data_IF_054886806016
#
_entry.id   IF_054886806016
#
_cell.length_a   1.000
_cell.length_b   1.000
_cell.length_c   1.000
_cell.angle_alpha   90.00
_cell.angle_beta   90.00
_cell.angle_gamma   90.00
#
_symmetry.space_group_name_H-M   'P 1'
#
loop_
_entity.id
_entity.type
_entity.pdbx_description
1 polymer ?
#
# COMPACT_ATOMS: atom_id res chain seq x y z
N UNK A 1 42.19 41.78 5.28
CA UNK A 1 42.49 41.49 4.10
C UNK A 1 42.58 40.03 4.03
N UNK A 2 42.24 39.26 3.46
CA UNK A 2 41.80 37.94 3.45
C UNK A 2 42.73 37.60 2.45
N UNK A 3 43.62 37.01 2.14
CA UNK A 3 44.89 36.36 1.32
C UNK A 3 43.65 34.82 0.50
N UNK A 4 43.51 34.75 -0.59
CA UNK A 4 42.72 33.89 -1.86
C UNK A 4 44.34 33.12 -1.88
N UNK A 5 44.42 31.98 -1.24
CA UNK A 5 44.84 30.82 -1.74
C UNK A 5 44.06 30.14 -3.07
N UNK A 6 44.21 30.34 -4.41
CA UNK A 6 43.62 29.49 -5.33
C UNK A 6 44.29 28.08 -4.93
N UNK A 7 43.97 27.15 -4.88
CA UNK A 7 44.37 25.73 -4.66
C UNK A 7 44.04 25.09 -6.53
N UNK A 8 44.85 24.93 -7.58
CA UNK A 8 44.96 24.10 -8.92
C UNK A 8 44.67 23.19 -8.71
N UNK A 9 43.69 22.48 -9.37
CA UNK A 9 42.96 21.14 -9.18
C UNK A 9 43.76 20.77 -10.66
N UNK A 10 44.52 19.43 -10.20
CA UNK A 10 45.03 18.72 -11.81
C UNK A 10 44.30 17.58 -11.53
N UNK A 11 43.73 17.39 -12.68
CA UNK A 11 42.99 16.41 -12.96
C UNK A 11 43.83 14.95 -13.42
N UNK A 12 44.94 15.24 -13.60
CA UNK A 12 45.61 13.42 -13.93
C UNK A 12 46.48 12.55 -13.07
N UNK A 13 46.02 12.66 -11.83
CA UNK A 13 47.27 12.14 -10.93
C UNK A 13 46.51 11.05 -9.78
N UNK A 14 45.50 9.67 -10.25
CA UNK A 14 44.92 8.88 -10.04
C UNK A 14 44.89 7.58 -11.08
N UNK A 15 46.02 6.80 -11.18
CA UNK A 15 45.55 5.44 -12.35
C UNK A 15 45.09 4.44 -11.07
N UNK A 16 44.26 3.55 -11.90
CA UNK A 16 43.81 2.32 -11.74
C UNK A 16 42.77 2.43 -10.85
N UNK A 17 41.43 2.21 -11.32
CA UNK A 17 39.89 1.66 -10.82
C UNK A 17 38.83 2.43 -9.86
N UNK A 18 39.37 3.85 -10.06
CA UNK A 18 37.66 4.46 -10.13
C UNK A 18 37.02 4.02 -11.57
N UNK A 19 36.20 3.16 -11.31
CA UNK A 19 35.03 2.92 -11.88
C UNK A 19 34.15 3.70 -11.25
N UNK A 20 33.63 4.98 -11.34
CA UNK A 20 32.89 5.82 -10.57
C UNK A 20 31.34 5.37 -11.06
N UNK A 21 31.14 4.22 -10.31
CA UNK A 21 29.40 4.14 -9.99
C UNK A 21 28.89 5.17 -9.86
N UNK A 22 28.59 6.12 -10.56
CA UNK A 22 28.02 7.07 -10.09
C UNK A 22 26.57 6.46 -9.34
N UNK A 23 26.15 7.05 -7.75
CA UNK A 23 25.23 5.68 -7.12
C UNK A 23 24.15 6.02 -7.77
N UNK A 24 23.08 5.39 -8.23
CA UNK A 24 22.11 4.88 -9.29
C UNK A 24 21.28 6.21 -8.90
N UNK A 25 20.86 6.17 -7.80
CA UNK A 25 19.79 6.44 -6.84
C UNK A 25 20.43 7.75 -6.38
N UNK A 26 20.55 9.52 -6.04
CA UNK A 26 20.85 10.04 -5.34
C UNK A 26 19.94 11.17 -4.68
N UNK A 27 18.86 10.53 -4.77
CA UNK A 27 17.69 10.93 -4.46
C UNK A 27 17.09 10.04 -3.04
N UNK A 28 16.97 10.27 -1.91
CA UNK A 28 15.95 9.44 -1.54
C UNK A 28 14.18 8.74 -2.19
N UNK A 29 14.05 10.22 -2.51
CA UNK A 29 13.05 9.99 -3.68
C UNK A 29 12.90 9.43 -4.58
N UNK A 30 14.10 8.72 -5.20
CA UNK A 30 14.18 7.77 -6.32
C UNK A 30 13.89 6.75 -6.26
N UNK A 31 13.49 5.88 -4.81
CA UNK A 31 13.06 5.25 -4.57
C UNK A 31 12.09 4.69 -4.69
N UNK A 32 11.05 6.20 -4.40
CA UNK A 32 9.18 6.17 -4.68
C UNK A 32 9.10 5.83 -5.83
N UNK A 33 9.52 6.75 -7.03
CA UNK A 33 9.39 7.33 -7.77
C UNK A 33 9.58 5.78 -8.80
N UNK A 34 10.58 5.27 -8.12
CA UNK A 34 10.84 3.73 -8.68
C UNK A 34 9.41 2.27 -8.44
N UNK A 35 9.56 2.88 -7.43
CA UNK A 35 8.04 2.05 -6.70
C UNK A 35 6.89 2.09 -7.38
N UNK A 36 6.52 3.62 -7.44
CA UNK A 36 5.17 4.21 -8.48
C UNK A 36 5.34 3.86 -9.83
N UNK A 37 6.40 3.77 -9.91
CA UNK A 37 6.32 3.08 -11.97
C UNK A 37 6.67 1.55 -12.15
N UNK A 38 6.99 0.98 -10.64
CA UNK A 38 7.28 -0.49 -10.90
C UNK A 38 8.38 -0.65 -11.72
N UNK A 39 9.17 0.28 -11.46
CA UNK A 39 10.59 0.24 -12.59
C UNK A 39 11.37 -0.92 -11.21
N UNK A 40 11.42 -2.13 -11.40
CA UNK A 40 11.98 -3.14 -10.79
C UNK A 40 13.80 -2.87 -11.02
N UNK A 41 14.40 -2.30 -12.28
CA UNK A 41 15.44 -2.41 -12.09
C UNK A 41 15.86 -1.00 -11.19
N UNK A 42 15.73 0.07 -11.20
CA UNK A 42 15.87 1.62 -10.63
C UNK A 42 15.73 1.10 -8.88
N UNK A 43 14.23 0.47 -8.74
CA UNK A 43 14.42 -0.15 -7.61
C UNK A 43 15.05 -0.68 -7.09
N UNK A 44 15.43 -1.63 -7.63
CA UNK A 44 17.10 -2.65 -6.62
C UNK A 44 18.18 -1.55 -7.26
N UNK A 45 17.97 -1.00 -8.13
CA UNK A 45 19.44 -0.07 -7.93
C UNK A 45 19.58 0.82 -6.56
N UNK A 46 18.24 1.65 -6.54
CA UNK A 46 18.42 2.68 -5.28
C UNK A 46 18.94 1.72 -3.83
N UNK A 47 17.92 0.46 -3.50
CA UNK A 47 18.45 -0.48 -2.58
C UNK A 47 20.38 -0.25 -2.26
N UNK A 48 20.48 -1.16 -3.43
CA UNK A 48 21.95 -1.24 -3.73
C UNK A 48 22.50 0.07 -3.32
N UNK A 49 22.13 1.14 -3.87
CA UNK A 49 22.61 2.47 -3.55
C UNK A 49 22.46 2.82 -1.57
N UNK A 50 22.49 2.48 -0.86
CA UNK A 50 21.97 2.41 0.49
C UNK A 50 20.33 3.47 0.95
N UNK A 51 19.94 3.43 -0.09
CA UNK A 51 18.78 4.10 -0.04
C UNK A 51 17.68 3.46 0.95
N UNK A 52 17.27 3.60 2.20
CA UNK A 52 16.45 2.93 3.19
C UNK A 52 15.03 2.77 2.23
N UNK A 53 14.97 1.57 2.63
CA UNK A 53 13.36 0.76 1.94
C UNK A 53 12.64 1.54 2.04
N UNK A 54 12.52 2.01 3.19
CA UNK A 54 11.22 2.66 4.35
C UNK A 54 10.82 3.96 4.38
N UNK A 55 11.91 4.68 3.32
CA UNK A 55 12.10 6.18 2.92
C UNK A 55 10.72 6.38 2.66
N UNK A 56 9.81 7.47 2.98
CA UNK A 56 8.55 7.89 3.31
C UNK A 56 8.53 9.23 2.83
N UNK A 57 7.58 9.38 1.44
CA UNK A 57 7.15 10.43 1.00
C UNK A 57 6.47 11.71 2.04
N UNK A 58 6.14 12.52 1.26
CA UNK A 58 5.53 13.76 2.31
C UNK A 58 4.39 13.53 2.91
N UNK A 59 3.37 12.50 1.76
CA UNK A 59 2.38 12.01 2.56
C UNK A 59 2.73 10.47 3.44
N UNK A 60 3.44 10.05 4.11
CA UNK A 60 3.59 9.26 4.90
C UNK A 60 4.21 7.48 3.92
N UNK A 61 3.72 7.92 3.20
CA UNK A 61 3.73 6.31 2.12
C UNK A 61 5.32 6.10 1.47
N UNK A 62 5.48 4.59 2.16
CA UNK A 62 6.76 4.40 1.65
C UNK A 62 6.66 3.52 0.49
N UNK A 63 8.03 3.07 -0.14
CA UNK A 63 7.85 2.29 -1.96
C UNK A 63 7.15 1.44 -1.75
N UNK A 64 6.67 0.73 -0.38
CA UNK A 64 5.43 -0.43 -0.59
C UNK A 64 3.74 -0.35 -1.04
N UNK A 65 3.43 1.08 -0.49
CA UNK A 65 2.85 1.66 -0.68
C UNK A 65 2.15 1.91 -2.49
N UNK A 66 3.26 2.38 -2.96
CA UNK A 66 3.16 2.80 -4.26
C UNK A 66 3.29 1.88 -4.91
N UNK A 67 4.08 0.58 -4.84
CA UNK A 67 3.98 -0.67 -5.76
C UNK A 67 2.74 -1.39 -5.61
N UNK A 68 2.32 -1.26 -4.42
CA UNK A 68 0.63 -2.10 -4.59
C UNK A 68 -0.13 -0.99 -5.29
N UNK A 69 -0.21 0.14 -5.82
CA UNK A 69 -0.73 0.99 -7.07
C UNK A 69 -0.28 0.55 -8.21
N UNK A 70 1.11 0.74 -8.37
CA UNK A 70 1.52 -0.01 -9.78
C UNK A 70 1.54 -1.37 -9.85
N UNK A 71 1.05 -2.37 -8.76
CA UNK A 71 0.76 -3.65 -8.98
C UNK A 71 2.22 -4.61 -9.49
N UNK A 72 3.05 -4.13 -9.26
CA UNK A 72 4.58 -5.03 -10.00
C UNK A 72 4.24 -6.29 -8.71
N UNK A 73 4.38 -7.12 -8.89
CA UNK A 73 4.92 -8.23 -8.20
C UNK A 73 6.11 -8.56 -7.77
N UNK A 74 6.89 -8.58 -8.46
CA UNK A 74 8.51 -8.66 -8.59
C UNK A 74 8.84 -7.12 -7.68
N UNK A 75 8.64 -6.44 -7.77
CA UNK A 75 9.20 -5.48 -7.46
C UNK A 75 8.24 -5.16 -6.03
N UNK A 76 7.22 -5.83 -5.41
CA UNK A 76 6.80 -5.84 -4.38
C UNK A 76 7.53 -7.19 -3.53
N UNK A 77 7.92 -8.98 -4.09
CA UNK A 77 8.46 -9.34 -3.27
C UNK A 77 9.87 -8.78 -2.94
N UNK A 78 10.58 -8.15 -3.77
CA UNK A 78 11.91 -7.60 -3.70
C UNK A 78 11.98 -6.55 -2.82
N UNK A 79 10.52 -6.26 -2.12
CA UNK A 79 11.13 -4.97 -1.57
C UNK A 79 10.80 -5.68 0.49
N UNK A 80 9.75 -6.56 0.12
CA UNK A 80 9.81 -7.31 1.45
C UNK A 80 11.17 -8.64 1.39
N UNK A 81 12.20 -8.79 0.66
CA UNK A 81 13.11 -9.86 0.98
C UNK A 81 14.60 -8.85 1.68
N UNK A 82 13.67 -7.67 1.77
CA UNK A 82 15.06 -6.23 1.85
C UNK A 82 13.89 -5.57 3.42
N UNK A 83 13.78 -6.09 4.04
CA UNK A 83 13.23 -6.06 5.67
C UNK A 83 12.40 -4.66 5.64
N UNK A 84 11.64 -4.22 4.85
CA UNK A 84 10.63 -3.25 4.84
C UNK A 84 9.69 -3.87 5.84
N UNK A 85 9.44 -2.43 6.61
CA UNK A 85 8.51 -2.63 7.59
C UNK A 85 7.03 -2.39 7.11
N UNK A 86 6.40 -3.48 6.95
CA UNK A 86 5.07 -3.86 6.55
C UNK A 86 3.76 -3.46 7.30
N UNK A 87 4.37 -2.62 8.51
CA UNK A 87 3.21 -2.26 10.03
C UNK A 87 3.45 -0.55 9.81
N UNK A 88 4.07 0.24 8.94
CA UNK A 88 4.31 1.59 8.86
C UNK A 88 2.75 1.52 8.20
N UNK A 89 2.88 3.63 8.36
CA UNK A 89 0.71 4.41 8.28
C UNK A 89 1.25 5.25 7.49
N UNK A 90 0.44 5.68 6.60
CA UNK A 90 0.30 6.92 5.56
C UNK A 90 0.05 7.99 7.06
N UNK A 91 0.10 9.50 6.45
CA UNK A 91 -0.44 10.23 7.03
C UNK A 91 -1.79 10.15 7.55
N UNK A 92 -2.69 9.55 6.74
CA UNK A 92 -4.04 9.42 6.88
C UNK A 92 -4.15 8.04 7.92
N UNK A 93 -3.29 7.42 8.63
CA UNK A 93 -3.57 6.18 9.21
C UNK A 93 -3.67 4.99 8.64
N UNK A 94 -3.70 5.20 6.85
CA UNK A 94 -3.69 3.74 6.19
C UNK A 94 -2.57 3.17 6.55
N UNK A 95 -2.91 1.89 6.13
CA UNK A 95 -1.85 0.93 6.24
C UNK A 95 -1.40 0.27 4.58
N UNK A 96 -0.74 -0.55 4.33
CA UNK A 96 -0.47 -0.87 3.17
C UNK A 96 -2.04 -1.47 2.69
N UNK A 97 -2.84 -2.78 3.57
CA UNK A 97 -3.59 -3.61 3.53
C UNK A 97 -4.82 -2.83 3.00
N UNK A 98 -4.85 -1.37 3.31
CA UNK A 98 -5.91 -0.13 2.86
C UNK A 98 -6.18 0.07 1.48
N UNK A 99 -4.36 0.17 1.53
CA UNK A 99 -4.33 0.32 -0.22
C UNK A 99 -4.18 -0.35 -0.99
N UNK A 100 -3.67 -2.04 -0.59
CA UNK A 100 -4.46 -2.68 -1.71
C UNK A 100 -6.12 -3.16 -1.68
N UNK A 101 -6.83 -3.09 -0.77
CA UNK A 101 -8.05 -3.04 -0.84
C UNK A 101 -8.95 -2.35 -1.37
N UNK A 102 -8.04 -0.76 -1.46
CA UNK A 102 -8.43 0.50 -2.61
C UNK A 102 -8.20 -0.11 -3.96
N UNK A 103 -7.13 -0.46 -3.88
CA UNK A 103 -6.77 -0.91 -5.64
C UNK A 103 -7.37 -2.20 -5.96
N UNK A 104 -7.83 -2.95 -5.34
CA UNK A 104 -8.71 -3.96 -5.45
C UNK A 104 -7.23 -5.49 -5.74
N UNK A 105 -6.09 -5.06 -5.38
CA UNK A 105 -4.73 -6.03 -5.03
C UNK A 105 -4.98 -6.97 -4.37
N UNK A 106 -6.16 -7.89 -4.82
CA UNK A 106 -6.40 -9.24 -4.02
C UNK A 106 -4.78 -9.91 -3.06
N UNK A 107 -4.02 -10.10 -4.35
CA UNK A 107 -2.61 -11.46 -4.26
C UNK A 107 -1.99 -10.51 -2.75
N UNK A 108 -1.67 -9.41 -3.24
CA UNK A 108 -1.52 -8.29 -2.44
C UNK A 108 -1.76 -8.33 -0.58
N UNK A 109 -2.96 -8.07 -0.85
CA UNK A 109 -3.67 -8.08 0.57
C UNK A 109 -3.44 -9.49 1.46
N UNK A 110 -4.04 -10.69 0.58
CA UNK A 110 -3.43 -11.88 1.23
C UNK A 110 -1.96 -11.91 1.96
N UNK A 111 -0.82 -11.81 0.83
CA UNK A 111 0.61 -11.98 1.22
C UNK A 111 0.52 -11.24 2.69
N UNK A 112 0.11 -9.73 2.39
CA UNK A 112 0.08 -8.87 3.54
C UNK A 112 -0.16 -9.33 5.24
N UNK A 113 -1.59 -9.95 5.12
CA UNK A 113 -2.22 -10.84 6.00
C UNK A 113 -1.55 -11.90 6.70
N UNK A 114 -0.99 -12.93 5.66
CA UNK A 114 -0.40 -14.46 5.82
C UNK A 114 0.84 -13.38 6.62
N UNK A 115 2.27 -12.76 6.17
CA UNK A 115 2.96 -11.63 7.46
C UNK A 115 2.30 -11.31 8.41
N UNK A 116 1.43 -11.72 8.66
CA UNK A 116 0.93 -11.15 9.72
C UNK A 116 0.56 -9.41 10.03
N UNK A 117 0.47 -8.77 8.99
CA UNK A 117 -0.23 -7.46 9.67
C UNK A 117 -1.49 -7.75 9.80
N UNK A 118 -1.68 -6.88 10.42
CA UNK A 118 -3.28 -6.64 11.34
C UNK A 118 -4.34 -6.39 10.30
N UNK A 119 -4.97 -7.56 10.36
CA UNK A 119 -6.37 -7.46 9.32
C UNK A 119 -7.38 -5.94 9.74
N UNK A 120 -7.54 -5.74 11.18
CA UNK A 120 -8.32 -4.90 11.82
C UNK A 120 -7.77 -3.42 11.48
N UNK A 121 -6.86 -3.52 11.72
CA UNK A 121 -6.06 -1.69 11.83
C UNK A 121 -7.39 -0.96 11.74
N UNK A 122 -6.98 0.29 11.84
CA UNK A 122 -8.29 1.39 11.62
C UNK A 122 -7.31 2.71 11.33
N UNK A 123 -7.95 2.97 10.28
CA UNK A 123 -7.24 4.24 9.57
C UNK A 123 -7.53 5.35 10.55
N UNK A 124 -7.13 6.67 10.56
CA UNK A 124 -7.75 7.82 10.98
C UNK A 124 -9.04 8.25 11.59
N UNK A 125 -10.29 7.54 10.65
CA UNK A 125 -11.69 7.68 10.49
C UNK A 125 -11.77 6.33 11.49
N UNK A 126 -11.56 5.76 12.11
CA UNK A 126 -11.69 4.33 12.59
C UNK A 126 -12.02 3.54 11.85
N UNK A 127 -11.71 3.64 10.17
CA UNK A 127 -12.31 2.91 9.26
C UNK A 127 -11.30 1.28 9.40
N UNK A 128 -11.50 0.25 9.17
CA UNK A 128 -10.59 -1.01 8.78
C UNK A 128 -10.60 -1.02 7.17
N UNK A 129 -9.45 -2.13 6.57
CA UNK A 129 -9.65 -2.78 5.19
C UNK A 129 -11.07 -3.10 5.13
N UNK A 130 -11.29 -3.85 5.76
CA UNK A 130 -12.93 -4.28 5.43
C UNK A 130 -14.08 -3.29 5.36
N UNK A 131 -13.87 -2.54 5.75
CA UNK A 131 -15.08 -1.15 5.17
C UNK A 131 -14.56 -0.44 3.83
N UNK A 132 -13.50 -0.58 3.72
CA UNK A 132 -13.28 0.21 2.54
C UNK A 132 -13.32 -0.80 0.85
N UNK A 133 -13.60 -2.65 0.85
CA UNK A 133 -14.10 -3.06 0.64
C UNK A 133 -15.33 -3.54 0.21
N UNK A 134 -16.14 -3.45 1.30
CA UNK A 134 -17.58 -2.89 1.50
C UNK A 134 -17.76 -1.68 0.48
N UNK A 135 -17.31 -1.00 0.54
CA UNK A 135 -18.00 0.99 -0.15
C UNK A 135 -17.25 0.61 -1.44
N UNK A 136 -16.11 -0.20 -1.98
CA UNK A 136 -15.69 -0.61 -3.28
C UNK A 136 -16.75 -1.57 -3.78
N UNK A 137 -17.85 -2.21 -3.06
CA UNK A 137 -18.54 -3.19 -3.56
C UNK A 137 -17.85 -4.24 -3.93
N UNK A 138 -16.30 -4.60 -3.45
CA UNK A 138 -15.48 -5.72 -3.83
C UNK A 138 -15.52 -6.93 -3.06
N UNK A 139 -16.70 -8.06 -4.11
CA UNK A 139 -17.03 -8.71 -3.03
C UNK A 139 -16.06 -10.14 -2.91
N UNK A 140 -14.85 -9.72 -3.83
CA UNK A 140 -13.45 -10.63 -3.60
C UNK A 140 -13.03 -10.79 -2.83
N UNK A 141 -12.78 -8.83 -2.44
CA UNK A 141 -12.28 -8.89 -1.49
C UNK A 141 -12.57 -8.79 0.02
N UNK A 142 -14.10 -8.66 -0.34
CA UNK A 142 -14.79 -8.88 1.15
C UNK A 142 -14.62 -10.30 1.89
N UNK A 143 -15.17 -11.69 1.03
CA UNK A 143 -14.63 -12.90 1.05
C UNK A 143 -12.85 -13.51 1.41
N UNK A 144 -12.44 -12.91 0.97
CA UNK A 144 -10.88 -12.70 1.52
C UNK A 144 -10.82 -12.77 2.82
N UNK A 145 -11.39 -10.95 3.50
CA UNK A 145 -10.74 -10.53 4.25
C UNK A 145 -11.49 -11.10 5.58
N UNK A 146 -13.19 -11.56 5.26
CA UNK A 146 -13.59 -12.54 6.18
C UNK A 146 -12.93 -13.66 6.18
N UNK A 147 -12.78 -14.54 5.48
CA UNK A 147 -11.92 -15.84 5.05
C UNK A 147 -10.52 -16.14 6.23
N UNK A 148 -10.20 -14.67 6.24
CA UNK A 148 -8.86 -14.22 6.88
C UNK A 148 -9.38 -13.75 8.27
N UNK A 149 -10.45 -13.70 8.72
CA UNK A 149 -10.78 -13.25 9.95
C UNK A 149 -10.97 -12.15 10.39
N UNK A 150 -11.21 -11.02 9.16
CA UNK A 150 -11.47 -9.94 9.78
C UNK A 150 -12.74 -9.48 10.65
N UNK A 151 -12.77 -8.21 11.54
CA UNK A 151 -13.86 -8.41 12.43
C UNK A 151 -15.30 -7.68 11.48
N UNK A 152 -16.30 -8.32 11.36
CA UNK A 152 -17.22 -8.06 10.62
C UNK A 152 -18.22 -6.62 11.01
N UNK A 153 -18.18 -7.07 12.35
CA UNK A 153 -18.66 -5.71 13.33
C UNK A 153 -18.50 -4.27 14.04
N UNK A 154 -16.76 -4.38 13.53
CA UNK A 154 -15.90 -3.20 14.13
C UNK A 154 -16.53 -1.97 13.82
N UNK A 155 -16.73 -1.01 14.51
CA UNK A 155 -17.41 0.01 14.33
C UNK A 155 -16.44 0.82 13.43
N UNK A 156 -16.47 1.85 12.40
CA UNK A 156 -15.66 3.12 12.16
C UNK A 156 -16.36 4.39 12.95
N UNK A 157 -15.50 5.40 12.40
CA UNK A 157 -16.21 6.99 13.21
C UNK A 157 -17.39 7.26 13.19
N UNK A 158 -17.84 6.58 12.80
CA UNK A 158 -19.54 7.32 12.20
C UNK A 158 -20.39 6.42 13.26
N UNK A 159 -19.77 5.25 13.76
CA UNK A 159 -20.31 4.30 14.64
C UNK A 159 -21.23 3.19 13.86
N UNK A 160 -20.84 2.92 12.64
CA UNK A 160 -21.13 2.13 11.53
C UNK A 160 -20.35 0.93 11.77
N UNK A 161 -20.80 -0.46 11.40
CA UNK A 161 -19.97 -1.30 11.12
C UNK A 161 -19.74 -1.68 9.74
N UNK A 162 -19.28 -2.73 8.87
CA UNK A 162 -18.83 -2.88 7.50
C UNK A 162 -20.30 -3.53 7.21
N UNK A 163 -20.87 -4.62 8.00
CA UNK A 163 -22.43 -4.87 7.51
C UNK A 163 -23.23 -4.15 7.43
N UNK A 164 -23.62 -2.40 8.49
CA UNK A 164 -24.29 -1.63 8.86
C UNK A 164 -23.68 -0.62 7.38
N UNK A 165 -22.74 -0.32 6.91
CA UNK A 165 -22.35 0.00 5.74
C UNK A 165 -22.97 -0.65 4.17
N UNK A 166 -22.53 -1.98 4.54
CA UNK A 166 -23.08 -2.75 3.48
C UNK A 166 -25.02 -2.53 2.78
N UNK A 167 -25.68 -2.33 4.12
CA UNK A 167 -26.90 -2.26 4.50
C UNK A 167 -27.62 -1.12 3.74
N UNK A 168 -27.03 0.01 4.58
CA UNK A 168 -27.14 1.63 3.93
C UNK A 168 -26.78 1.82 2.32
N UNK A 169 -26.12 1.13 1.66
CA UNK A 169 -25.47 0.71 0.14
C UNK A 169 -26.71 -0.07 -0.26
N UNK A 170 -27.08 -0.65 -0.06
CA UNK A 170 -28.26 -1.74 -0.26
C UNK A 170 -29.60 -0.75 -0.14
N UNK A 171 -29.49 -0.10 0.12
CA UNK A 171 -30.94 0.68 0.25
C UNK A 171 -30.93 2.42 -0.39
N UNK A 172 -30.11 3.19 -0.84
CA UNK A 172 -29.48 3.88 -1.72
C UNK A 172 -29.81 3.38 -3.15
N UNK A 173 -30.89 3.90 -3.82
CA UNK A 173 -30.81 3.27 -5.19
C UNK A 173 -29.89 4.85 -5.98
N UNK A 174 -29.25 4.23 -6.82
CA UNK A 174 -28.71 4.97 -7.59
C UNK A 174 -27.13 5.39 -7.47
N UNK A 175 -26.68 4.31 -6.55
CA UNK A 175 -24.82 5.01 -6.04
C UNK A 175 -24.46 4.33 -7.56
N UNK A 176 -23.20 5.30 -7.55
CA UNK A 176 -22.40 4.64 -8.88
C UNK A 176 -20.88 4.57 -8.01
N UNK A 177 -20.39 3.32 -8.17
CA UNK A 177 -19.16 2.73 -7.59
C UNK A 177 -18.35 3.73 -8.16
N UNK A 178 -16.49 3.19 -8.05
CA UNK A 178 -15.51 4.27 -8.50
C UNK A 178 -15.66 3.63 -10.11
N UNK A 179 -15.51 5.18 -10.86
CA UNK A 179 -16.14 5.31 -12.27
C UNK A 179 -17.27 5.60 -12.75
N UNK A 180 -18.38 5.67 -12.14
CA UNK A 180 -19.50 6.02 -12.55
C UNK A 180 -20.82 4.63 -12.69
N UNK A 181 -20.37 3.54 -12.20
CA UNK A 181 -21.01 2.46 -12.35
C UNK A 181 -21.91 1.90 -11.13
N UNK A 182 -23.42 1.67 -11.64
CA UNK A 182 -23.95 1.83 -10.64
C UNK A 182 -24.12 0.26 -10.27
N UNK A 183 -23.66 0.31 -8.36
CA UNK A 183 -23.78 -0.98 -7.50
C UNK A 183 -25.28 -1.54 -7.61
N UNK A 184 -25.54 -2.62 -7.82
CA UNK A 184 -26.82 -3.09 -7.71
C UNK A 184 -26.85 -3.30 -6.33
N UNK A 185 -28.25 -3.57 -5.97
CA UNK A 185 -28.68 -4.23 -4.69
C UNK A 185 -28.67 -5.41 -4.37
N UNK A 186 -28.64 -6.63 -6.00
CA UNK A 186 -27.90 -7.78 -6.26
C UNK A 186 -26.81 -7.83 -5.20
N UNK A 187 -25.85 -6.95 -6.10
CA UNK A 187 -24.21 -7.49 -5.67
C UNK A 187 -24.41 -6.91 -3.65
N UNK A 188 -24.64 -5.72 -3.42
CA UNK A 188 -24.57 -5.74 -1.99
C UNK A 188 -25.09 -6.52 -0.82
N UNK A 189 -26.53 -7.21 -2.09
CA UNK A 189 -27.42 -8.46 -1.04
C UNK A 189 -26.13 -9.70 -0.88
N UNK A 190 -25.28 -9.66 -2.03
CA UNK A 190 -24.10 -10.88 -1.92
C UNK A 190 -23.05 -10.96 -0.82
N UNK A 191 -22.92 -9.26 -0.82
CA UNK A 191 -21.94 -8.59 0.24
C UNK A 191 -22.29 -9.08 1.58
N UNK A 192 -23.53 -8.56 2.11
CA UNK A 192 -24.36 -8.79 2.84
C UNK A 192 -24.14 -10.10 3.86
N UNK A 193 -24.77 -10.74 2.33
CA UNK A 193 -24.61 -12.34 3.04
C UNK A 193 -23.15 -13.31 3.25
N UNK A 194 -22.22 -12.39 2.86
CA UNK A 194 -20.64 -13.18 2.62
C UNK A 194 -20.40 -12.52 3.59
N UNK A 195 -20.77 -11.45 4.71
CA UNK A 195 -20.21 -10.52 6.45
C UNK A 195 -21.37 -11.28 7.14
N UNK A 196 -22.29 -11.82 7.00
CA UNK A 196 -23.57 -12.37 7.56
C UNK A 196 -23.53 -14.15 8.10
N UNK A 197 -22.72 -15.14 6.91
CA UNK A 197 -22.75 -16.29 7.61
C UNK A 197 -21.55 -16.19 8.56
N UNK A 198 -21.70 -17.10 9.28
CA UNK A 198 -20.58 -17.62 10.43
C UNK A 198 -19.46 -18.21 9.45
N UNK A 199 -18.47 -17.59 9.65
CA UNK A 199 -17.08 -18.42 8.96
C UNK A 199 -16.95 -19.74 9.70
N UNK A 200 -17.70 -20.44 8.67
CA UNK A 200 -17.58 -22.00 9.67
C UNK A 200 -16.03 -22.66 9.48
N UNK A 201 -15.25 -22.30 10.87
CA UNK A 201 -14.36 -22.95 11.33
C UNK A 201 -13.02 -23.38 10.41
N UNK A 202 -11.74 -23.02 10.67
CA UNK A 202 -11.06 -23.69 11.27
C UNK A 202 -9.67 -22.60 11.00
#
# INVERSE_FOLDING_TARGET
MASNTSVTFNPFAFGLAWVALFPACQNPDDIIQAARFGDLKKLRDCIQSGIPVDHADPAGETPLFHIIGAGSKEAFWLLLENDTDIRLRDNLGNTTLHKAVTFGRDEFALELIERGLDINATNKVAATALHSAVRSANLGMVKLLVGKGAETEMKNGDGISPVGVAQAMSEQEGLSGPMGRPISSKQMKKIISALTKPTTDK
#
